data_IF_506710143576
#
_entry.id   IF_506710143576
#
_cell.length_a   1.000
_cell.length_b   1.000
_cell.length_c   1.000
_cell.angle_alpha   90.00
_cell.angle_beta   90.00
_cell.angle_gamma   90.00
#
_symmetry.space_group_name_H-M   'P 1'
#
loop_
_entity.id
_entity.type
_entity.pdbx_description
1 polymer ?
#
# COMPACT_ATOMS: atom_id res chain seq x y z
N UNK A 1 1.41 6.88 22.38
CA UNK A 1 1.88 6.99 21.01
C UNK A 1 2.08 6.00 19.99
N UNK A 2 1.87 5.81 18.95
CA UNK A 2 1.80 4.50 17.87
C UNK A 2 3.54 4.31 17.55
N UNK A 3 3.35 2.90 17.16
CA UNK A 3 4.99 2.53 17.30
C UNK A 3 4.69 2.46 15.50
N UNK A 4 5.74 2.76 14.75
CA UNK A 4 5.50 2.82 12.85
C UNK A 4 6.80 2.13 13.11
N UNK A 5 6.55 0.79 12.24
CA UNK A 5 7.41 0.24 11.21
C UNK A 5 7.19 0.06 9.62
N UNK A 6 8.03 0.61 9.00
CA UNK A 6 8.45 0.30 7.55
C UNK A 6 7.96 -1.09 7.03
N UNK A 7 7.22 -1.41 6.14
CA UNK A 7 6.79 -2.39 5.25
C UNK A 7 7.92 -2.24 3.92
N UNK A 8 7.37 -0.93 3.56
CA UNK A 8 8.38 -1.20 1.74
C UNK A 8 8.41 0.18 1.64
N UNK A 9 9.34 0.56 0.54
CA UNK A 9 9.40 1.48 -0.40
C UNK A 9 9.47 1.52 -1.65
N UNK A 10 8.80 1.72 -2.73
CA UNK A 10 9.10 1.73 -4.23
C UNK A 10 8.52 2.80 -4.82
N UNK A 11 9.47 3.39 -5.86
CA UNK A 11 8.72 4.39 -7.01
C UNK A 11 7.84 3.73 -7.93
N UNK A 12 6.84 4.59 -8.47
CA UNK A 12 6.20 3.87 -9.38
C UNK A 12 6.92 4.42 -10.99
N UNK A 13 7.20 3.32 -11.80
CA UNK A 13 7.66 3.97 -13.20
C UNK A 13 7.38 5.07 -14.11
N UNK A 14 5.81 5.05 -14.04
CA UNK A 14 5.21 6.18 -14.35
C UNK A 14 4.73 7.28 -13.58
N UNK A 15 5.30 8.41 -14.17
CA UNK A 15 4.76 9.58 -12.90
C UNK A 15 5.33 9.88 -12.09
N UNK A 16 6.57 9.20 -11.74
CA UNK A 16 7.51 9.59 -10.34
C UNK A 16 6.93 9.75 -9.32
N UNK A 17 5.82 9.17 -8.59
CA UNK A 17 5.22 8.84 -7.46
C UNK A 17 6.11 7.46 -6.89
N UNK A 18 5.98 8.12 -5.77
CA UNK A 18 7.04 7.07 -4.46
C UNK A 18 5.89 6.42 -3.67
N UNK A 19 5.75 5.23 -3.43
CA UNK A 19 4.78 4.69 -2.62
C UNK A 19 5.48 3.87 -1.56
N UNK A 20 4.97 4.57 -0.08
CA UNK A 20 5.50 3.75 1.01
C UNK A 20 4.63 3.26 1.74
N UNK A 21 4.64 2.05 2.02
CA UNK A 21 3.70 1.09 3.06
C UNK A 21 4.26 0.90 4.71
N UNK A 22 3.45 1.13 5.68
CA UNK A 22 3.95 1.69 7.01
C UNK A 22 3.08 0.77 7.73
N UNK A 23 3.41 -0.30 8.80
CA UNK A 23 2.48 -0.36 9.84
C UNK A 23 2.35 0.33 11.25
N UNK A 24 0.85 0.80 11.52
CA UNK A 24 0.88 1.59 12.61
C UNK A 24 0.24 0.47 14.20
N UNK A 25 1.19 0.52 14.25
CA UNK A 25 0.57 -0.37 16.10
C UNK A 25 0.29 0.83 17.17
N UNK A 26 -1.14 0.79 17.54
CA UNK A 26 -1.32 1.54 18.59
C UNK A 26 -1.50 0.81 20.19
N UNK A 27 0.04 1.79 21.49
CA UNK A 27 0.05 1.28 22.17
C UNK A 27 -0.75 0.60 23.00
N UNK A 28 -2.18 0.71 23.35
CA UNK A 28 -3.11 0.01 23.94
C UNK A 28 -3.90 -0.72 23.92
N UNK A 29 -3.35 -1.81 22.39
CA UNK A 29 -4.34 -3.01 22.06
C UNK A 29 -5.22 -2.88 21.15
N UNK A 30 -5.09 -1.44 20.55
CA UNK A 30 -5.79 -1.09 19.33
C UNK A 30 -5.55 -2.12 17.98
N UNK A 31 -6.47 -1.91 16.89
CA UNK A 31 -6.11 -2.59 15.52
C UNK A 31 -4.73 -2.16 14.87
N UNK A 32 -4.01 -2.85 14.19
CA UNK A 32 -2.64 -2.43 13.39
C UNK A 32 -3.56 -2.02 12.47
N UNK A 33 -2.67 -1.16 12.06
CA UNK A 33 -3.29 -0.29 10.31
C UNK A 33 -1.85 -0.53 9.62
N UNK A 34 -2.57 -0.31 8.40
CA UNK A 34 -1.35 -0.06 7.51
C UNK A 34 -1.94 1.00 6.87
N UNK A 35 -0.62 2.03 6.83
CA UNK A 35 -0.62 3.10 6.12
C UNK A 35 0.01 3.01 4.81
N UNK A 36 -0.61 3.85 4.09
CA UNK A 36 0.03 3.72 2.78
C UNK A 36 -0.08 5.41 2.35
N UNK A 37 1.31 5.82 2.32
CA UNK A 37 1.66 7.27 1.62
C UNK A 37 2.24 7.24 0.66
N UNK A 38 1.68 7.97 -0.15
CA UNK A 38 1.94 8.46 -2.00
C UNK A 38 2.25 9.73 -1.93
N UNK A 39 3.64 9.81 -2.41
CA UNK A 39 3.65 11.30 -3.06
C UNK A 39 4.14 11.18 -4.59
N UNK A 40 3.49 12.43 -4.73
CA UNK A 40 3.35 13.00 -6.26
C UNK A 40 3.82 14.17 -6.39
N UNK A 41 5.15 14.22 -6.57
CA UNK A 41 5.88 15.88 -6.50
C UNK A 41 5.71 16.36 -4.97
N UNK A 42 4.87 17.63 -4.96
CA UNK A 42 4.79 18.42 -3.87
C UNK A 42 3.42 17.51 -3.35
N UNK A 43 2.15 16.79 -3.98
CA UNK A 43 1.21 16.03 -3.43
C UNK A 43 1.61 14.92 -2.96
N UNK A 44 1.02 14.95 -1.69
CA UNK A 44 0.78 13.99 -0.47
C UNK A 44 -0.59 13.30 -0.14
N UNK A 45 -0.97 11.78 -0.44
CA UNK A 45 -2.10 11.41 0.10
C UNK A 45 -1.55 10.42 1.04
N UNK A 46 -2.20 10.21 2.43
CA UNK A 46 -1.69 9.84 3.60
C UNK A 46 -3.23 9.08 3.84
N UNK A 47 -3.28 7.56 3.89
CA UNK A 47 -4.50 6.86 4.72
C UNK A 47 -4.26 5.41 5.07
N UNK A 48 -4.94 5.63 6.46
CA UNK A 48 -4.67 3.94 7.07
C UNK A 48 -6.64 3.74 6.37
N UNK A 49 -5.40 1.83 6.24
CA UNK A 49 -6.74 1.28 6.02
C UNK A 49 -6.69 -0.20 7.08
N UNK A 50 -7.79 -1.48 7.56
CA UNK A 50 -7.56 -2.34 8.49
C UNK A 50 -7.40 -3.58 7.32
N UNK A 51 -6.71 -4.63 8.06
CA UNK A 51 -6.34 -5.63 7.43
C UNK A 51 -7.38 -6.18 6.61
N UNK A 52 -8.28 -6.21 6.52
CA UNK A 52 -9.30 -6.75 6.00
C UNK A 52 -9.38 -5.98 4.83
N UNK A 53 -9.64 -4.57 5.10
CA UNK A 53 -9.21 -3.87 3.74
C UNK A 53 -8.10 -4.02 2.84
N UNK A 54 -6.79 -4.25 3.26
CA UNK A 54 -5.26 -4.70 3.02
C UNK A 54 -5.59 -5.60 2.13
N UNK A 55 -6.15 -6.74 2.60
CA UNK A 55 -6.02 -8.30 2.15
C UNK A 55 -6.92 -8.06 0.63
N UNK A 56 -8.11 -7.25 0.99
CA UNK A 56 -9.05 -6.85 -0.61
C UNK A 56 -8.26 -6.63 -1.80
N UNK A 57 -7.38 -4.97 -1.16
CA UNK A 57 -6.84 -4.28 -1.96
C UNK A 57 -5.36 -5.41 -2.94
N UNK A 58 -5.08 -6.29 -2.10
CA UNK A 58 -4.11 -7.21 -2.30
C UNK A 58 -4.41 -8.45 -3.18
N UNK A 59 -5.63 -8.59 -3.12
CA UNK A 59 -6.41 -10.12 -3.96
C UNK A 59 -6.55 -8.89 -5.37
N UNK A 60 -7.28 -7.81 -5.37
CA UNK A 60 -7.34 -7.14 -6.78
C UNK A 60 -6.73 -7.09 -7.40
N UNK A 61 -5.51 -6.22 -6.99
CA UNK A 61 -3.98 -6.24 -7.65
C UNK A 61 -3.42 -6.96 -8.32
N UNK A 62 -3.41 -8.32 -7.53
CA UNK A 62 -2.62 -9.08 -8.21
C UNK A 62 -3.28 -9.94 -9.03
N UNK A 63 -5.23 -10.20 -8.75
CA UNK A 63 -5.60 -10.46 -10.28
C UNK A 63 -5.62 -9.57 -11.61
N UNK A 64 -5.54 -8.60 -11.15
CA UNK A 64 -5.16 -7.30 -12.30
C UNK A 64 -3.78 -7.76 -13.18
N UNK A 65 -2.81 -7.69 -11.92
CA UNK A 65 -1.39 -7.93 -12.37
C UNK A 65 -1.42 -9.44 -13.25
N UNK A 66 -2.02 -10.76 -13.06
CA UNK A 66 -2.23 -11.81 -13.75
C UNK A 66 -2.72 -11.86 -15.01
N UNK A 67 -3.85 -10.73 -15.25
CA UNK A 67 -4.36 -11.13 -16.20
C UNK A 67 -3.83 -10.20 -17.39
N UNK A 68 -2.77 -9.50 -17.25
CA UNK A 68 -1.95 -8.72 -17.91
C UNK A 68 -0.99 -9.70 -18.84
N UNK A 69 -0.60 -10.94 -17.67
CA UNK A 69 -0.21 -11.63 -18.15
C UNK A 69 -0.64 -12.72 -19.30
N UNK A 70 -1.87 -12.98 -19.42
CA UNK A 70 -2.51 -13.65 -19.78
C UNK A 70 -2.70 -13.18 -21.06
N UNK A 71 -3.35 -11.52 -21.24
CA UNK A 71 -3.20 -11.51 -22.50
C UNK A 71 -2.13 -11.09 -22.99
N UNK A 72 -1.05 -11.31 -22.28
CA UNK A 72 0.54 -11.35 -23.21
C UNK A 72 0.98 -12.31 -24.24
N UNK A 73 -0.15 -13.68 -23.70
CA UNK A 73 0.70 -14.92 -24.16
C UNK A 73 -0.12 -15.26 -25.50
N UNK A 74 -1.89 -14.69 -25.65
CA UNK A 74 -2.74 -15.09 -26.09
C UNK A 74 -2.13 -14.00 -27.88
#
# INVERSE_FOLDING_TARGET
MAQISELTKFKVPLGSQEIELQQIDHIEGGMSLLRIRIREGRRFTIFDIDPATAQHWAIAMQRWADSQKLAAND
#
